data_IF_270188145172
#
_entry.id   IF_270188145172
#
_cell.length_a   1.000
_cell.length_b   1.000
_cell.length_c   1.000
_cell.angle_alpha   90.00
_cell.angle_beta   90.00
_cell.angle_gamma   90.00
#
_symmetry.space_group_name_H-M   'P 1'
#
loop_
_entity.id
_entity.type
_entity.pdbx_description
1 polymer ?
#
# COMPACT_ATOMS: atom_id res chain seq x y z
N UNK A 1 -8.14 23.23 -20.47
CA UNK A 1 -7.42 22.14 -19.57
C UNK A 1 -8.32 21.00 -20.33
N UNK A 2 -9.48 20.34 -20.05
CA UNK A 2 -10.29 19.53 -20.77
C UNK A 2 -10.35 19.10 -21.95
N UNK A 3 -10.21 20.14 -22.70
CA UNK A 3 -10.47 20.24 -24.60
C UNK A 3 -8.30 20.16 -25.22
N UNK A 4 -7.62 20.63 -24.17
CA UNK A 4 -6.56 19.78 -24.44
C UNK A 4 -5.97 18.85 -24.52
N UNK A 5 -7.14 17.71 -24.10
CA UNK A 5 -6.45 16.42 -23.55
C UNK A 5 -6.50 15.65 -24.96
N UNK A 6 -6.99 16.22 -25.84
CA UNK A 6 -6.89 15.40 -26.96
C UNK A 6 -7.43 16.37 -28.51
N UNK A 7 -6.85 16.14 -29.64
CA UNK A 7 -7.41 16.69 -30.88
C UNK A 7 -8.66 17.19 -31.22
N UNK A 8 -9.45 15.52 -30.75
CA UNK A 8 -11.03 15.81 -31.62
C UNK A 8 -11.50 16.86 -30.26
N UNK A 9 -10.98 16.78 -28.85
CA UNK A 9 -11.78 17.68 -27.77
C UNK A 9 -11.64 18.89 -27.88
N UNK A 10 -10.02 19.32 -28.41
CA UNK A 10 -9.95 20.89 -28.79
C UNK A 10 -10.84 21.53 -30.17
N UNK A 11 -10.97 20.89 -31.57
CA UNK A 11 -11.66 21.17 -32.19
C UNK A 11 -12.90 21.37 -31.93
N UNK A 12 -13.52 20.16 -31.37
CA UNK A 12 -15.30 21.00 -30.51
C UNK A 12 -14.95 22.07 -30.28
N UNK A 13 -14.37 22.39 -29.37
CA UNK A 13 -13.73 23.32 -28.22
C UNK A 13 -13.89 24.61 -29.60
N UNK A 14 -13.00 24.61 -30.34
CA UNK A 14 -13.03 25.65 -31.19
C UNK A 14 -13.93 26.21 -31.82
N UNK A 15 -14.45 24.98 -32.25
CA UNK A 15 -16.58 24.90 -33.26
C UNK A 15 -17.41 25.71 -32.77
N UNK A 16 -17.02 25.58 -31.38
CA UNK A 16 -18.22 26.39 -30.59
C UNK A 16 -18.81 25.12 -29.95
N UNK A 17 -18.85 24.03 -30.14
CA UNK A 17 -19.38 22.51 -29.81
C UNK A 17 -19.67 22.53 -28.17
N UNK A 18 -20.19 22.46 -27.63
CA UNK A 18 -20.51 21.30 -26.54
C UNK A 18 -20.01 20.29 -25.94
N UNK A 19 -19.18 20.26 -24.90
CA UNK A 19 -18.19 18.88 -24.42
C UNK A 19 -19.20 18.03 -23.84
N UNK A 20 -19.56 16.93 -23.84
CA UNK A 20 -20.13 16.29 -23.08
C UNK A 20 -19.91 15.68 -21.96
N UNK A 21 -21.37 15.36 -20.98
CA UNK A 21 -20.39 14.98 -19.55
C UNK A 21 -19.41 14.03 -19.07
N UNK A 22 -20.00 12.86 -20.26
CA UNK A 22 -18.89 12.10 -20.63
C UNK A 22 -16.90 12.45 -21.24
N UNK A 23 -17.11 13.26 -22.32
CA UNK A 23 -16.17 13.59 -22.58
C UNK A 23 -15.06 14.47 -21.52
N UNK A 24 -15.59 15.11 -20.42
CA UNK A 24 -15.33 15.96 -19.35
C UNK A 24 -14.62 14.99 -18.29
N UNK A 25 -15.60 13.89 -18.14
CA UNK A 25 -15.11 13.03 -16.98
C UNK A 25 -13.77 12.09 -18.04
N UNK A 26 -13.64 11.84 -18.87
CA UNK A 26 -12.65 10.92 -19.98
C UNK A 26 -11.24 12.18 -19.56
N UNK A 27 -11.51 13.13 -19.88
CA UNK A 27 -11.12 14.30 -20.34
C UNK A 27 -10.25 14.35 -18.41
N UNK A 28 -10.91 14.83 -18.01
CA UNK A 28 -10.34 15.19 -16.20
C UNK A 28 -9.65 13.13 -15.55
N UNK A 29 -10.26 12.41 -15.99
CA UNK A 29 -9.69 11.16 -15.76
C UNK A 29 -8.39 10.93 -16.74
N UNK A 30 -8.14 11.41 -17.67
CA UNK A 30 -6.85 11.56 -18.21
C UNK A 30 -5.85 12.73 -17.23
N UNK A 31 -5.94 13.48 -17.32
CA UNK A 31 -5.24 14.34 -16.43
C UNK A 31 -4.98 13.91 -15.08
N UNK A 32 -6.20 13.64 -14.58
CA UNK A 32 -5.75 13.29 -13.32
C UNK A 32 -4.64 11.87 -13.24
N UNK A 33 -5.03 10.68 -13.47
CA UNK A 33 -4.24 9.90 -13.72
C UNK A 33 -2.55 10.04 -14.24
N UNK A 34 -2.58 11.04 -15.26
CA UNK A 34 -0.95 11.42 -15.81
C UNK A 34 -0.59 12.56 -14.52
N UNK A 35 -1.32 12.87 -13.58
CA UNK A 35 -0.53 13.95 -12.53
C UNK A 35 -0.73 15.32 -13.43
N UNK A 36 -1.59 15.50 -14.06
CA UNK A 36 -1.66 17.04 -14.92
C UNK A 36 -2.17 17.92 -14.25
N UNK A 37 -3.58 17.16 -13.73
CA UNK A 37 -4.74 17.88 -12.72
C UNK A 37 -4.83 17.38 -11.79
N UNK A 38 -5.41 18.24 -10.30
CA UNK A 38 -6.45 17.52 -9.71
C UNK A 38 -7.73 17.78 -9.21
N UNK A 39 -8.45 17.56 -9.28
CA UNK A 39 -9.59 17.56 -9.01
C UNK A 39 -9.95 17.52 -7.70
N UNK A 40 -10.82 18.92 -7.74
CA UNK A 40 -11.29 19.46 -5.96
C UNK A 40 -12.42 19.77 -5.85
N UNK A 41 -13.68 19.05 -5.15
CA UNK A 41 -15.21 19.13 -5.01
C UNK A 41 -14.77 19.36 -3.62
N UNK A 42 -15.94 19.83 -3.28
CA UNK A 42 -16.59 20.71 -2.04
C UNK A 42 -17.85 20.16 -1.56
N UNK A 43 -18.09 19.90 -0.10
CA UNK A 43 -19.12 19.12 0.53
C UNK A 43 -18.81 19.26 2.30
N UNK A 44 -20.14 19.12 2.75
CA UNK A 44 -20.33 18.60 4.10
C UNK A 44 -20.41 17.34 4.83
N UNK A 45 -19.36 16.59 5.16
CA UNK A 45 -19.55 15.08 5.51
C UNK A 45 -20.33 15.16 6.51
N UNK A 46 -20.76 15.97 7.78
CA UNK A 46 -21.40 15.73 8.49
C UNK A 46 -23.22 16.14 7.89
N UNK A 47 -23.60 16.94 7.57
CA UNK A 47 -24.54 16.98 6.36
C UNK A 47 -24.88 16.04 5.83
N UNK A 48 -24.27 15.32 5.87
CA UNK A 48 -24.14 14.41 4.41
C UNK A 48 -24.39 14.79 2.91
N UNK A 49 -23.53 16.13 2.51
CA UNK A 49 -24.01 16.63 0.69
C UNK A 49 -22.52 16.22 0.53
N UNK A 50 -23.08 15.83 -0.67
CA UNK A 50 -21.57 15.84 -1.26
C UNK A 50 -20.73 14.08 -1.37
N UNK A 51 -21.03 13.93 -0.54
CA UNK A 51 -20.52 12.46 -0.16
C UNK A 51 -20.76 11.32 -1.54
N UNK A 52 -21.66 11.28 -1.87
CA UNK A 52 -21.89 10.19 -2.59
C UNK A 52 -21.41 11.06 -4.14
N UNK A 53 -20.99 12.23 -4.68
CA UNK A 53 -20.25 12.84 -5.63
C UNK A 53 -18.92 12.47 -5.80
N UNK A 54 -18.37 12.71 -3.84
CA UNK A 54 -16.81 12.38 -4.22
C UNK A 54 -16.71 11.03 -4.15
N UNK A 55 -17.68 9.94 -3.65
CA UNK A 55 -17.16 8.93 -4.14
C UNK A 55 -17.20 8.15 -5.51
N UNK A 56 -18.23 8.54 -6.41
CA UNK A 56 -18.36 8.63 -7.54
C UNK A 56 -17.00 8.90 -8.48
N UNK A 57 -16.21 10.05 -7.82
CA UNK A 57 -14.92 10.82 -8.58
C UNK A 57 -14.11 9.87 -7.89
N UNK A 58 -14.15 9.12 -7.03
CA UNK A 58 -13.23 8.40 -6.67
C UNK A 58 -12.95 7.17 -7.69
N UNK A 59 -13.72 6.60 -8.02
CA UNK A 59 -14.64 5.88 -9.23
C UNK A 59 -13.79 6.49 -10.57
N UNK A 60 -14.36 7.86 -10.73
CA UNK A 60 -14.07 7.98 -12.26
C UNK A 60 -12.49 8.69 -12.71
N UNK A 61 -11.43 9.06 -11.25
CA UNK A 61 -10.40 9.98 -11.71
C UNK A 61 -9.37 9.42 -11.13
N UNK A 62 -9.62 8.80 -9.70
CA UNK A 62 -8.51 8.06 -9.40
C UNK A 62 -7.86 6.83 -10.07
N UNK A 63 -6.38 6.58 -10.69
CA UNK A 63 -6.14 5.25 -11.19
C UNK A 63 -6.27 4.02 -10.56
N UNK A 64 -6.69 3.23 -11.29
CA UNK A 64 -6.67 1.60 -11.39
C UNK A 64 -5.58 1.30 -11.18
N UNK A 65 -4.74 -0.02 -10.24
CA UNK A 65 -3.77 -0.63 -10.66
C UNK A 65 -3.45 -1.11 -12.15
N UNK A 66 -4.48 -1.14 -12.48
CA UNK A 66 -4.06 -1.53 -14.42
C UNK A 66 -3.72 -0.51 -14.84
N UNK A 67 -4.41 1.02 -14.82
CA UNK A 67 -3.72 2.67 -15.32
C UNK A 67 -2.60 3.04 -15.07
N UNK A 68 -1.64 2.29 -13.83
CA UNK A 68 -0.58 2.82 -13.60
C UNK A 68 0.76 1.84 -14.16
N UNK A 69 2.23 2.25 -14.44
CA UNK A 69 2.58 1.67 -15.11
C UNK A 69 3.44 0.39 -14.22
N UNK A 70 3.86 -1.12 -14.59
CA UNK A 70 5.01 -1.98 -13.73
C UNK A 70 5.17 -1.17 -12.92
N UNK A 71 5.17 -2.13 -11.64
CA UNK A 71 6.08 -1.59 -10.41
C UNK A 71 7.02 -2.38 -10.97
N UNK A 72 8.13 -1.32 -10.41
CA UNK A 72 9.96 -1.61 -10.92
C UNK A 72 10.68 -2.01 -9.34
N UNK A 73 11.52 -2.81 -9.61
CA UNK A 73 12.24 -3.15 -8.20
C UNK A 73 13.76 -3.85 -8.38
N UNK A 74 14.90 -3.90 -7.82
CA UNK A 74 16.10 -4.39 -7.94
C UNK A 74 16.08 -5.74 -7.63
N UNK A 75 16.98 -6.61 -7.94
CA UNK A 75 17.11 -8.19 -8.04
C UNK A 75 17.93 -8.22 -6.80
N UNK A 76 17.53 -9.19 -5.73
CA UNK A 76 18.01 -8.95 -4.46
C UNK A 76 19.85 -9.55 -4.32
N UNK A 77 20.29 -10.01 -5.56
CA UNK A 77 21.84 -11.16 -5.88
C UNK A 77 22.55 -9.95 -6.75
N UNK A 78 21.91 -8.71 -7.52
CA UNK A 78 22.65 -7.73 -8.17
C UNK A 78 21.65 -6.47 -8.19
N UNK A 79 22.56 -5.21 -7.25
CA UNK A 79 21.78 -4.03 -7.33
C UNK A 79 21.66 -3.19 -8.30
N UNK A 80 22.40 -3.57 -9.90
CA UNK A 80 22.49 -3.11 -11.16
C UNK A 80 21.38 -3.45 -11.99
N UNK A 81 20.67 -4.66 -11.61
CA UNK A 81 20.05 -5.26 -11.99
C UNK A 81 18.16 -4.56 -11.83
N UNK A 82 17.54 -4.24 -12.89
CA UNK A 82 16.47 -3.57 -12.72
C UNK A 82 15.19 -4.81 -13.27
N UNK A 83 14.01 -4.92 -12.26
CA UNK A 83 13.52 -5.90 -12.31
C UNK A 83 11.73 -5.04 -12.33
N UNK A 84 10.73 -6.00 -13.19
CA UNK A 84 9.10 -5.50 -13.67
C UNK A 84 8.33 -6.22 -13.62
N UNK A 85 7.41 -5.39 -12.52
CA UNK A 85 6.03 -6.80 -12.15
C UNK A 85 5.16 -5.99 -12.95
N UNK A 86 3.99 -6.77 -13.70
CA UNK A 86 3.12 -6.21 -14.08
C UNK A 86 1.89 -6.44 -12.80
N UNK A 87 0.44 -5.91 -13.06
CA UNK A 87 -0.25 -5.86 -11.94
C UNK A 87 -1.65 -7.03 -12.69
N UNK A 88 -0.93 -8.27 -13.19
CA UNK A 88 -1.41 -9.52 -13.18
C UNK A 88 -1.38 -10.60 -12.43
N UNK A 89 -2.64 -11.57 -12.46
CA UNK A 89 -2.51 -12.40 -11.40
C UNK A 89 -1.83 -14.01 -11.94
N UNK A 90 -1.23 -13.49 -12.92
CA UNK A 90 -0.56 -14.79 -13.71
C UNK A 90 1.43 -14.66 -13.76
N UNK A 91 1.31 -13.23 -13.03
CA UNK A 91 2.62 -12.86 -12.81
C UNK A 91 3.09 -13.75 -11.58
N UNK A 92 4.79 -13.28 -11.17
CA UNK A 92 5.19 -14.19 -9.83
C UNK A 92 4.62 -12.87 -8.84
N UNK A 93 4.34 -13.63 -7.48
CA UNK A 93 4.09 -13.16 -6.64
C UNK A 93 4.93 -12.17 -5.94
N UNK A 94 4.77 -10.41 -6.13
CA UNK A 94 5.01 -9.79 -5.34
C UNK A 94 4.44 -8.74 -4.40
N UNK A 95 4.91 -8.90 -3.21
CA UNK A 95 3.60 -7.68 -2.66
C UNK A 95 4.69 -6.51 -1.02
N UNK A 96 4.57 -5.82 -1.14
CA UNK A 96 4.91 -4.75 0.01
C UNK A 96 4.67 -4.42 1.18
N UNK A 97 5.28 -4.71 2.46
CA UNK A 97 4.67 -5.03 3.48
C UNK A 97 4.55 -3.45 3.89
N UNK A 98 3.45 -2.83 3.95
CA UNK A 98 3.32 -1.01 3.86
C UNK A 98 3.37 -0.53 5.82
N UNK A 99 2.43 -1.73 6.31
CA UNK A 99 2.22 -1.21 7.91
C UNK A 99 2.38 -2.57 8.59
N UNK A 100 2.77 -2.80 9.76
CA UNK A 100 2.75 -3.54 11.16
C UNK A 100 1.62 -3.04 11.88
N UNK A 101 0.94 -3.97 12.87
CA UNK A 101 0.42 -3.57 13.84
C UNK A 101 -0.07 -4.76 14.60
N UNK A 102 0.33 -4.59 15.74
CA UNK A 102 -0.12 -5.08 17.52
C UNK A 102 -2.06 -5.61 17.15
N UNK A 103 -2.92 -6.88 17.07
CA UNK A 103 -3.60 -7.13 17.02
C UNK A 103 -4.49 -7.43 18.38
N UNK A 104 -5.08 -7.20 19.15
CA UNK A 104 -5.42 -8.08 20.08
C UNK A 104 -5.46 -9.77 20.34
N UNK A 105 -6.39 -10.34 19.30
CA UNK A 105 -6.24 -11.97 19.15
C UNK A 105 -5.18 -12.20 18.07
N UNK A 106 -5.10 -11.62 17.74
CA UNK A 106 -3.84 -12.64 16.16
C UNK A 106 -2.48 -11.84 16.98
N UNK A 107 -2.13 -11.19 17.45
CA UNK A 107 -0.67 -11.00 17.49
C UNK A 107 -0.61 -9.88 16.62
N UNK A 108 1.01 -10.10 15.78
CA UNK A 108 1.45 -9.72 14.94
C UNK A 108 0.55 -9.59 13.54
N UNK A 109 0.04 -8.58 13.21
CA UNK A 109 -0.84 -8.36 11.87
C UNK A 109 -0.03 -7.49 10.48
N UNK A 110 0.33 -7.81 9.84
CA UNK A 110 1.36 -7.13 8.81
C UNK A 110 0.53 -6.96 7.42
N UNK A 111 0.16 -5.87 6.92
CA UNK A 111 -0.37 -5.42 5.94
C UNK A 111 0.56 -5.25 4.62
N UNK A 112 -0.03 -5.70 3.70
CA UNK A 112 0.15 -6.20 2.47
C UNK A 112 -0.22 -5.34 1.50
N UNK A 113 0.09 -4.60 0.37
CA UNK A 113 -0.07 -4.82 -0.81
C UNK A 113 0.42 -5.10 -1.95
N UNK A 114 -0.46 -6.55 -2.59
CA UNK A 114 -0.05 -7.02 -3.68
C UNK A 114 -0.13 -6.06 -5.01
N UNK A 115 1.86 -6.55 -5.50
CA UNK A 115 1.79 -5.55 -6.80
C UNK A 115 1.30 -6.72 -8.21
N UNK A 116 1.92 -7.75 -8.12
CA UNK A 116 1.68 -9.15 -9.05
C UNK A 116 1.75 -10.19 -8.07
N UNK A 117 1.03 -11.04 -8.93
CA UNK A 117 0.62 -11.98 -9.15
C UNK A 117 -0.34 -12.29 -7.94
N UNK A 118 -0.40 -13.64 -7.26
CA UNK A 118 -1.20 -14.39 -6.27
C UNK A 118 -0.26 -14.86 -4.93
N UNK A 119 -0.88 -14.90 -4.35
CA UNK A 119 -0.60 -16.14 -2.48
C UNK A 119 -1.77 -16.31 -1.70
N UNK A 120 -1.72 -17.79 -2.01
CA UNK A 120 -2.78 -18.47 -1.14
C UNK A 120 -2.58 -18.42 0.25
N UNK A 121 -3.60 -18.55 1.38
CA UNK A 121 -3.01 -18.77 2.81
C UNK A 121 -2.18 -19.71 2.96
N UNK A 122 -1.32 -19.59 3.81
CA UNK A 122 -0.68 -21.26 4.18
C UNK A 122 0.82 -20.82 2.99
N UNK A 123 0.95 -20.52 1.85
CA UNK A 123 1.97 -20.38 0.86
C UNK A 123 3.28 -19.79 1.74
N UNK A 124 4.41 -20.93 1.13
CA UNK A 124 5.49 -19.88 1.54
C UNK A 124 6.01 -19.04 0.66
N UNK A 125 6.39 -17.96 1.20
CA UNK A 125 7.09 -16.68 0.42
C UNK A 125 8.28 -16.59 1.32
N UNK A 126 9.44 -15.58 0.20
CA UNK A 126 10.50 -14.63 0.82
C UNK A 126 10.93 -13.60 0.78
N UNK A 127 10.64 -13.16 2.05
CA UNK A 127 11.45 -12.13 2.31
C UNK A 127 12.37 -11.76 1.90
N UNK A 128 12.16 -10.70 0.43
CA UNK A 128 13.74 -11.17 -0.21
C UNK A 128 14.55 -9.26 0.46
N UNK A 129 13.85 -8.66 1.16
CA UNK A 129 14.73 -7.40 1.70
C UNK A 129 15.10 -7.76 2.50
N UNK A 130 15.21 -8.86 3.65
CA UNK A 130 15.74 -10.10 4.85
C UNK A 130 16.58 -11.12 4.26
N UNK A 131 16.08 -11.51 2.91
CA UNK A 131 16.68 -12.73 2.84
C UNK A 131 16.33 -14.05 3.50
N UNK A 132 14.89 -13.69 3.77
CA UNK A 132 14.36 -14.76 4.76
C UNK A 132 12.70 -15.69 4.54
N UNK A 133 13.24 -16.72 4.81
CA UNK A 133 11.77 -17.25 4.21
C UNK A 133 10.52 -17.25 5.39
N UNK A 134 9.37 -16.69 5.33
CA UNK A 134 8.57 -16.32 5.83
C UNK A 134 7.00 -17.23 4.89
N UNK A 135 6.20 -17.22 6.05
CA UNK A 135 4.91 -17.82 5.72
C UNK A 135 3.64 -17.49 6.05
N UNK A 136 2.42 -16.96 5.23
CA UNK A 136 1.28 -16.25 5.33
C UNK A 136 0.46 -17.36 5.49
N UNK A 137 0.13 -16.97 6.77
CA UNK A 137 -0.53 -18.09 7.70
C UNK A 137 -1.99 -18.43 7.01
N UNK A 138 -2.87 -16.63 7.35
CA UNK A 138 -4.39 -16.43 7.19
C UNK A 138 -4.04 -15.05 6.73
N UNK A 139 -4.58 -15.06 5.36
CA UNK A 139 -5.45 -13.67 4.99
C UNK A 139 -6.33 -13.15 5.33
N UNK A 140 -7.02 -11.91 5.46
CA UNK A 140 -7.97 -11.13 5.69
C UNK A 140 -8.19 -9.78 4.51
N UNK A 141 -9.29 -9.56 4.31
CA UNK A 141 -9.11 -8.68 3.61
C UNK A 141 -10.05 -7.27 4.49
N UNK A 142 -9.72 -6.42 4.97
CA UNK A 142 -10.08 -5.12 6.24
C UNK A 142 -11.20 -4.53 5.60
N UNK A 143 -12.64 -4.70 6.10
CA UNK A 143 -13.34 -3.99 5.95
C UNK A 143 -13.74 -2.89 7.24
N UNK A 144 -12.87 -1.69 7.82
CA UNK A 144 -13.11 -0.91 9.21
C UNK A 144 -12.45 -1.92 10.14
N UNK A 145 -13.23 -2.45 10.44
CA UNK A 145 -13.11 -3.15 12.16
C UNK A 145 -13.78 -4.96 11.68
N UNK A 146 -14.05 -5.17 10.55
CA UNK A 146 -14.43 -6.05 10.15
C UNK A 146 -12.71 -6.84 9.61
N UNK A 147 -12.88 -7.81 9.87
CA UNK A 147 -11.73 -8.72 9.18
C UNK A 147 -12.61 -10.30 8.29
N UNK A 148 -12.44 -10.03 7.27
CA UNK A 148 -13.03 -10.71 6.22
C UNK A 148 -12.47 -11.97 5.63
N UNK A 149 -12.32 -13.02 6.55
CA UNK A 149 -10.88 -14.28 6.20
C UNK A 149 -10.85 -14.13 4.30
N UNK A 150 -10.04 -14.81 3.99
CA UNK A 150 -9.80 -14.75 2.43
C UNK A 150 -9.04 -16.01 2.39
N UNK A 151 -8.95 -16.60 1.04
CA UNK A 151 -7.95 -17.91 0.99
C UNK A 151 -6.85 -17.11 0.26
N UNK A 152 -6.90 -16.32 -0.87
CA UNK A 152 -5.52 -15.97 -1.54
C UNK A 152 -5.84 -14.09 -1.45
N UNK A 153 -4.38 -13.98 -1.64
CA UNK A 153 -4.16 -12.50 -1.83
C UNK A 153 -3.72 -12.38 -3.36
N UNK A 154 -4.17 -11.90 -4.49
CA UNK A 154 -4.38 -11.23 -6.01
C UNK A 154 -3.94 -9.82 -5.95
N UNK A 155 -3.40 -9.52 -6.83
CA UNK A 155 -2.31 -8.59 -7.44
C UNK A 155 -3.71 -7.09 -7.40
N UNK A 156 -3.02 -5.70 -7.52
CA UNK A 156 -4.13 -4.84 -6.77
C UNK A 156 -4.63 -4.57 -5.73
N UNK A 157 -4.65 -5.55 -4.96
CA UNK A 157 -5.26 -5.08 -3.56
C UNK A 157 -4.23 -5.42 -2.35
N UNK A 158 -5.15 -4.81 -0.99
CA UNK A 158 -4.36 -4.52 -0.01
C UNK A 158 -5.00 -5.99 0.98
N UNK A 159 -4.18 -6.67 1.50
CA UNK A 159 -4.58 -7.60 3.08
C UNK A 159 -3.68 -7.22 4.02
N UNK A 160 -4.30 -7.44 4.99
CA UNK A 160 -3.63 -8.32 6.59
C UNK A 160 -3.55 -9.65 6.25
N UNK A 161 -2.28 -9.78 6.67
CA UNK A 161 -1.60 -11.16 6.62
C UNK A 161 -1.46 -11.29 8.52
N UNK A 162 -1.02 -12.50 8.93
CA UNK A 162 -0.63 -13.21 9.89
C UNK A 162 -0.05 -14.48 9.49
N UNK A 163 0.82 -14.76 10.66
CA UNK A 163 2.06 -15.48 10.67
C UNK A 163 3.69 -15.56 9.82
N UNK A 164 3.91 -14.11 9.38
CA UNK A 164 4.82 -13.24 9.07
C UNK A 164 6.09 -12.72 10.33
N UNK A 165 6.87 -13.18 10.45
CA UNK A 165 7.32 -13.60 11.84
C UNK A 165 8.61 -12.30 11.88
N UNK A 166 9.32 -12.00 10.99
CA UNK A 166 10.67 -11.20 10.77
C UNK A 166 10.19 -10.26 9.90
N UNK A 167 9.66 -9.89 8.88
CA UNK A 167 8.54 -8.93 7.74
C UNK A 167 8.61 -7.27 9.23
N UNK A 168 8.75 -6.74 8.46
CA UNK A 168 8.39 -5.30 9.03
C UNK A 168 8.11 -4.04 8.25
N UNK A 169 7.85 -3.65 8.46
CA UNK A 169 7.42 -2.14 7.13
C UNK A 169 8.57 -1.56 6.39
N UNK A 170 8.21 -1.71 5.30
CA UNK A 170 9.14 -1.82 4.14
C UNK A 170 9.67 -2.75 3.85
N UNK A 171 9.44 -3.98 4.38
CA UNK A 171 10.09 -5.33 3.31
C UNK A 171 9.25 -5.65 2.18
N UNK A 172 9.84 -6.06 1.68
CA UNK A 172 9.15 -6.75 0.18
C UNK A 172 8.86 -8.60 0.01
N UNK A 173 8.15 -8.92 0.15
CA UNK A 173 7.66 -10.52 0.20
C UNK A 173 7.43 -10.68 -1.31
N UNK A 174 8.20 -12.22 -1.47
CA UNK A 174 7.75 -12.22 -3.17
C UNK A 174 7.91 -13.97 -3.02
N UNK A 175 7.85 -14.44 -4.59
CA UNK A 175 8.03 -15.49 -4.91
C UNK A 175 9.66 -15.87 -5.01
N UNK A 176 9.85 -17.40 -4.15
CA UNK A 176 11.01 -17.71 -3.90
C UNK A 176 12.30 -17.90 -5.33
N UNK A 177 11.55 -18.18 -6.66
CA UNK A 177 12.47 -18.09 -7.17
C UNK A 177 12.26 -17.30 -8.52
N UNK A 178 11.59 -16.15 -8.24
CA UNK A 178 11.41 -14.77 -8.78
C UNK A 178 11.85 -13.97 -8.23
N UNK A 179 12.38 -13.57 -7.49
CA UNK A 179 13.17 -12.76 -6.27
C UNK A 179 13.00 -11.06 -7.03
N UNK A 180 12.21 -10.47 -6.26
CA UNK A 180 12.46 -8.80 -6.28
C UNK A 180 12.59 -8.16 -4.72
N UNK A 181 13.20 -7.20 -5.03
CA UNK A 181 12.67 -5.99 -3.96
C UNK A 181 12.46 -5.02 -4.19
N UNK A 182 11.00 -4.84 -4.23
CA UNK A 182 10.47 -3.29 -4.32
C UNK A 182 10.99 -2.40 -4.07
N UNK A 183 10.74 -0.82 -4.03
CA UNK A 183 11.54 -0.07 -3.50
C UNK A 183 11.22 0.37 -2.18
N UNK A 184 12.24 0.46 -1.23
CA UNK A 184 12.01 0.69 0.08
C UNK A 184 11.21 2.11 0.16
N UNK A 185 10.38 1.95 1.14
CA UNK A 185 10.16 3.66 2.35
C UNK A 185 11.30 3.97 2.80
N UNK A 186 11.48 5.40 2.66
CA UNK A 186 12.52 6.01 3.64
C UNK A 186 11.38 6.59 4.32
N UNK A 187 12.29 6.40 5.72
CA UNK A 187 11.76 6.85 6.90
C UNK A 187 12.43 7.83 7.49
N UNK A 188 11.94 8.90 7.95
CA UNK A 188 12.91 10.15 8.78
C UNK A 188 13.21 10.06 10.08
N UNK A 189 14.21 10.16 10.61
CA UNK A 189 14.98 10.04 11.77
C UNK A 189 14.35 10.89 12.92
N UNK A 190 14.17 10.65 13.77
CA UNK A 190 13.65 10.97 14.95
C UNK A 190 14.21 12.14 15.21
N UNK A 191 13.21 13.25 15.78
CA UNK A 191 14.22 14.35 15.99
C UNK A 191 14.02 14.99 17.54
N UNK A 192 13.16 13.97 18.36
CA UNK A 192 12.34 14.01 19.79
C UNK A 192 12.53 13.04 20.53
N UNK A 193 13.64 12.49 21.51
CA UNK A 193 13.79 11.87 22.43
C UNK A 193 13.33 11.54 23.82
N UNK A 194 12.99 10.95 24.10
CA UNK A 194 12.25 11.20 25.62
C UNK A 194 12.64 9.77 26.76
N UNK A 195 13.24 10.85 27.65
CA UNK A 195 13.56 9.44 28.42
C UNK A 195 12.08 8.48 29.69
N UNK A 196 12.54 7.35 29.67
CA UNK A 196 11.08 6.77 29.85
C UNK A 196 11.83 5.69 31.44
N UNK A 197 11.83 5.91 32.55
CA UNK A 197 11.80 4.91 33.65
C UNK A 197 10.65 4.26 34.30
N UNK A 198 10.55 2.94 34.43
CA UNK A 198 9.67 2.23 34.84
C UNK A 198 9.53 2.84 36.45
N UNK A 199 8.24 2.45 37.37
CA UNK A 199 7.88 2.87 38.55
C UNK A 199 8.27 1.64 39.64
N UNK A 200 8.09 0.76 38.93
CA UNK A 200 8.29 -0.66 40.01
C UNK A 200 8.57 -1.42 38.55
N UNK A 201 9.61 -2.64 39.33
CA UNK A 201 10.07 -4.16 38.90
C UNK A 201 8.65 -4.44 37.93
N UNK A 202 7.79 -4.76 38.20
CA UNK A 202 6.88 -5.41 37.27
C UNK A 202 6.41 -4.64 36.36
N UNK A 203 6.65 -3.37 35.88
CA UNK A 203 6.15 -2.22 35.15
C UNK A 203 7.50 -2.17 34.19
N UNK A 204 8.90 -2.75 34.78
CA UNK A 204 9.83 -3.08 33.52
C UNK A 204 9.48 -3.73 32.20
N UNK A 205 9.27 -5.51 32.54
CA UNK A 205 8.76 -6.39 31.86
C UNK A 205 7.74 -5.45 30.71
N UNK A 206 6.62 -4.97 31.35
CA UNK A 206 5.68 -4.74 30.74
C UNK A 206 6.04 -3.53 29.94
N UNK A 207 7.02 -2.38 30.42
CA UNK A 207 7.59 -1.75 29.05
C UNK A 207 8.68 -1.97 28.24
N UNK A 208 9.64 -3.17 28.41
CA UNK A 208 9.81 -3.99 27.69
C UNK A 208 9.27 -4.11 26.44
N UNK A 209 8.32 -5.11 26.81
CA UNK A 209 6.82 -5.93 25.93
C UNK A 209 6.70 -4.59 25.09
N UNK A 210 6.35 -3.26 25.70
CA UNK A 210 5.32 -2.27 24.92
C UNK A 210 6.43 -1.62 24.23
N UNK A 211 7.42 -1.32 24.47
CA UNK A 211 8.70 -0.86 23.37
C UNK A 211 9.02 -1.74 22.55
N UNK A 212 9.11 -3.01 22.68
CA UNK A 212 9.34 -4.06 21.70
C UNK A 212 8.00 -3.83 20.54
N UNK A 213 6.92 -3.67 20.65
CA UNK A 213 5.49 -3.63 20.04
C UNK A 213 5.83 -2.17 19.39
N UNK A 214 5.91 -1.15 19.43
CA UNK A 214 6.02 0.23 19.67
C UNK A 214 7.28 0.24 18.11
N UNK A 215 8.32 -0.28 18.38
CA UNK A 215 9.32 -0.84 17.56
C UNK A 215 8.86 -1.48 16.38
N UNK A 216 8.05 -2.66 16.19
CA UNK A 216 7.68 -3.34 15.31
C UNK A 216 5.90 -2.62 14.72
N UNK A 217 5.60 -1.44 15.48
CA UNK A 217 4.92 -1.13 14.57
C UNK A 217 4.55 0.31 13.76
N UNK A 218 6.26 0.70 14.04
CA UNK A 218 6.33 2.35 13.78
C UNK A 218 7.88 2.47 13.64
N UNK A 219 8.33 2.11 12.21
CA UNK A 219 9.70 2.36 11.52
C UNK A 219 10.33 3.53 12.31
N UNK A 220 10.18 4.54 12.24
CA UNK A 220 10.85 5.70 12.89
C UNK A 220 11.29 5.57 14.28
N UNK A 221 10.81 4.53 15.40
CA UNK A 221 11.01 4.44 16.73
C UNK A 221 12.15 4.25 16.98
N UNK A 222 13.12 4.75 17.60
CA UNK A 222 14.91 4.07 17.99
C UNK A 222 14.75 4.31 19.26
N UNK A 223 14.92 3.25 19.69
CA UNK A 223 15.49 2.91 21.54
C UNK A 223 16.89 2.63 21.87
N UNK A 224 17.73 3.32 22.22
CA UNK A 224 18.74 3.42 23.12
C UNK A 224 18.35 3.09 24.55
N UNK A 225 19.55 2.39 24.82
CA UNK A 225 19.91 2.08 26.80
C UNK A 225 20.95 2.52 27.27
N UNK A 226 20.86 3.25 28.34
CA UNK A 226 21.78 4.10 29.08
C UNK A 226 22.50 2.97 29.61
#
# INVERSE_FOLDING_TARGET
AVAETSEELMEKFFNGDELTVAEIKQGLRHLTVNSLAYPIMCGSAFKNKGVQPMLDAVIDYLPSPLDVASVEGGDPRDEEVRLTRKPSFDEPFAALAFKVMTHPFFGRLTYIRVYSGHAESGTQVINSTKGRKERIGKLFQMHANKENPVTSAAAGHIYAAIGLKDTTTGDTLCDSDNQIVLESMTFPEPVISVAIEPKTKSDQEKLGLAIQKLGDEDPTFRVEHD
#
